data_IF_942048715765
#
_entry.id   IF_942048715765
#
_cell.length_a   1.000
_cell.length_b   1.000
_cell.length_c   1.000
_cell.angle_alpha   90.00
_cell.angle_beta   90.00
_cell.angle_gamma   90.00
#
_symmetry.space_group_name_H-M   'P 1'
#
loop_
_entity.id
_entity.type
_entity.pdbx_description
1 polymer ?
#
# COMPACT_ATOMS: atom_id res chain seq x y z
N UNK A 1 17.69 15.04 -16.44
CA UNK A 1 16.90 15.24 -15.15
C UNK A 1 17.50 12.74 -14.79
N UNK A 2 18.40 13.18 -13.62
CA UNK A 2 19.18 11.87 -12.97
C UNK A 2 18.03 11.32 -11.74
N UNK A 3 16.91 10.50 -12.04
CA UNK A 3 16.09 9.90 -11.47
C UNK A 3 16.35 8.35 -11.64
N UNK A 4 16.92 7.80 -10.51
CA UNK A 4 17.45 6.28 -10.91
C UNK A 4 16.63 5.23 -10.85
N UNK A 5 15.23 5.47 -10.33
CA UNK A 5 14.38 4.69 -9.69
C UNK A 5 12.76 5.47 -9.26
N UNK A 6 11.78 4.33 -9.24
CA UNK A 6 10.57 4.77 -8.71
C UNK A 6 10.12 3.85 -7.91
N UNK A 7 9.50 4.53 -6.69
CA UNK A 7 8.66 3.59 -5.40
C UNK A 7 7.52 4.33 -5.84
N UNK A 8 6.43 3.40 -6.29
CA UNK A 8 5.10 3.35 -6.44
C UNK A 8 4.32 2.71 -5.34
N UNK A 9 3.56 3.68 -4.86
CA UNK A 9 2.50 3.59 -3.26
C UNK A 9 1.13 2.54 -3.81
N UNK A 10 1.31 1.77 -3.13
CA UNK A 10 -0.18 1.16 -2.71
C UNK A 10 -0.63 1.63 -1.61
N UNK A 11 -2.25 1.60 -1.54
CA UNK A 11 -3.04 2.19 -0.62
C UNK A 11 -4.32 1.39 -0.48
N UNK A 12 -4.11 0.37 -0.78
CA UNK A 12 -5.50 -0.84 -1.10
C UNK A 12 -5.03 -2.44 -1.72
N UNK A 13 -5.35 -2.64 -1.59
CA UNK A 13 -4.98 -4.30 -2.28
C UNK A 13 -5.00 -4.19 -4.08
N UNK A 14 -5.99 -3.40 -4.20
CA UNK A 14 -6.08 -3.04 -5.90
C UNK A 14 -4.77 -2.53 -6.56
N UNK A 15 -4.58 -1.06 -5.90
CA UNK A 15 -3.68 -0.06 -6.08
C UNK A 15 -2.35 -0.81 -5.78
N UNK A 16 -2.10 -1.72 -4.80
CA UNK A 16 -0.77 -2.91 -4.62
C UNK A 16 -0.76 -3.67 -5.79
N UNK A 17 -1.75 -4.29 -6.19
CA UNK A 17 -1.43 -5.05 -7.56
C UNK A 17 -0.89 -4.24 -8.93
N UNK A 18 -1.28 -2.94 -8.88
CA UNK A 18 -1.15 -2.24 -10.20
C UNK A 18 0.48 -2.07 -9.64
N UNK A 19 0.71 -1.86 -8.45
CA UNK A 19 2.01 -0.97 -8.03
C UNK A 19 3.10 -2.57 -8.65
N UNK A 20 2.73 -3.36 -8.37
CA UNK A 20 3.16 -4.69 -8.43
C UNK A 20 3.63 -5.18 -9.87
N UNK A 21 2.41 -5.08 -10.86
CA UNK A 21 2.37 -5.21 -11.93
C UNK A 21 3.22 -3.83 -12.78
N UNK A 22 3.39 -3.16 -12.76
CA UNK A 22 4.37 -2.24 -12.83
C UNK A 22 5.98 -1.99 -12.71
N UNK A 23 6.20 -2.97 -11.12
CA UNK A 23 7.42 -3.01 -11.11
C UNK A 23 7.88 -4.39 -11.58
N UNK A 24 7.45 -5.06 -11.77
CA UNK A 24 7.19 -6.08 -12.74
C UNK A 24 8.09 -5.98 -14.33
N UNK A 25 7.06 -4.71 -14.38
CA UNK A 25 7.21 -4.34 -15.98
C UNK A 25 8.94 -3.34 -16.32
N UNK A 26 8.92 -2.63 -15.03
CA UNK A 26 10.00 -2.10 -15.12
C UNK A 26 10.93 -2.07 -14.40
N UNK A 27 11.88 -2.55 -14.50
CA UNK A 27 13.08 -2.63 -13.38
C UNK A 27 13.83 -1.61 -12.59
N UNK A 28 13.40 -0.24 -13.00
CA UNK A 28 13.80 0.38 -12.22
C UNK A 28 12.52 1.49 -11.43
N UNK A 29 10.96 0.58 -11.46
CA UNK A 29 10.29 0.61 -10.65
C UNK A 29 9.83 -0.71 -9.14
N UNK A 30 9.67 0.17 -8.43
CA UNK A 30 9.59 -0.34 -6.96
C UNK A 30 7.84 -0.58 -6.50
N UNK A 31 7.56 -1.40 -5.86
CA UNK A 31 5.98 -0.85 -4.99
C UNK A 31 6.26 -0.72 -3.83
N UNK A 32 5.36 -0.06 -2.98
CA UNK A 32 4.84 -0.09 -1.57
C UNK A 32 3.42 -0.44 -1.82
N UNK A 33 3.66 -1.86 -0.37
CA UNK A 33 1.75 -2.21 0.05
C UNK A 33 1.99 -1.47 0.88
N UNK A 34 0.33 -1.37 1.59
CA UNK A 34 -0.18 -0.64 2.79
C UNK A 34 -1.67 -0.45 2.67
N UNK A 35 -2.51 0.02 3.61
CA UNK A 35 -3.87 0.23 3.77
C UNK A 35 -3.25 1.93 4.46
N UNK A 36 -3.88 2.47 3.07
CA UNK A 36 -4.02 3.97 3.39
C UNK A 36 -4.85 4.44 4.56
N UNK A 37 -4.83 5.38 5.31
CA UNK A 37 -6.06 5.79 6.52
C UNK A 37 -7.38 5.36 5.80
N UNK A 38 -7.60 6.19 4.56
CA UNK A 38 -9.14 6.14 4.32
C UNK A 38 -9.66 4.84 3.75
N UNK A 39 -8.96 4.03 3.46
CA UNK A 39 -9.62 2.81 3.54
C UNK A 39 -9.50 1.58 4.85
N UNK A 40 -8.66 2.34 5.96
CA UNK A 40 -9.42 1.15 6.83
C UNK A 40 -10.64 0.83 8.00
N UNK A 41 -11.77 1.67 6.98
CA UNK A 41 -12.90 1.30 7.39
C UNK A 41 -13.33 0.00 6.63
N UNK A 42 -12.94 -0.52 5.61
CA UNK A 42 -13.32 -1.67 4.68
C UNK A 42 -12.23 -3.02 4.83
N UNK A 43 -11.53 -2.89 5.81
CA UNK A 43 -10.71 -3.88 6.63
C UNK A 43 -11.60 -5.41 7.10
N UNK A 44 -11.24 -6.44 6.54
CA UNK A 44 -11.58 -7.67 6.76
C UNK A 44 -10.42 -8.66 7.09
N UNK A 45 -10.33 -9.81 8.02
CA UNK A 45 -9.64 -10.51 7.99
C UNK A 45 -8.72 -11.22 6.57
N UNK A 46 -9.50 -11.24 5.01
CA UNK A 46 -8.74 -10.93 4.10
C UNK A 46 -7.84 -10.20 4.31
N UNK A 47 -7.65 -9.11 4.47
CA UNK A 47 -7.20 -8.27 4.36
C UNK A 47 -5.45 -7.81 4.50
N UNK A 48 -5.05 -8.44 5.75
CA UNK A 48 -4.02 -9.17 6.13
C UNK A 48 -3.34 -10.04 5.51
N UNK A 49 -3.94 -11.13 5.16
CA UNK A 49 -3.72 -12.26 4.47
C UNK A 49 -3.34 -11.50 2.88
N UNK A 50 -3.76 -11.27 2.57
CA UNK A 50 -3.03 -10.42 0.90
C UNK A 50 -1.97 -9.26 1.12
N UNK A 51 -1.77 -8.76 2.76
CA UNK A 51 -0.85 -7.83 2.39
C UNK A 51 0.45 -8.20 3.14
N UNK A 52 0.40 -9.35 3.74
CA UNK A 52 1.40 -10.57 4.08
C UNK A 52 1.88 -11.00 2.73
N UNK A 53 1.41 -11.51 1.64
CA UNK A 53 1.38 -12.10 0.60
C UNK A 53 2.02 -10.79 -0.56
N UNK A 54 1.78 -9.81 -0.40
CA UNK A 54 2.25 -8.80 -0.93
C UNK A 54 4.03 -8.33 -1.03
N UNK A 55 3.78 -8.05 0.75
CA UNK A 55 5.37 -7.98 1.20
C UNK A 55 6.16 -9.08 0.61
N UNK A 56 6.09 -10.06 0.20
CA UNK A 56 6.83 -11.11 0.11
C UNK A 56 7.33 -10.70 -1.29
N UNK A 57 6.79 -10.24 -1.92
CA UNK A 57 7.41 -9.72 -3.58
C UNK A 57 8.71 -8.71 -3.72
N UNK A 58 9.53 -9.57 -4.39
CA UNK A 58 11.01 -9.37 -4.31
C UNK A 58 11.39 -7.60 -4.59
N UNK A 59 9.95 -7.07 -5.46
CA UNK A 59 9.91 -5.80 -6.20
C UNK A 59 9.14 -5.18 -4.85
N UNK A 60 8.22 -5.66 -4.22
CA UNK A 60 7.73 -4.17 -3.11
C UNK A 60 9.07 -4.37 -1.85
N UNK A 61 9.44 -2.90 -1.72
CA UNK A 61 10.55 -2.73 -0.98
C UNK A 61 9.78 -2.15 0.39
N UNK A 62 8.58 -1.84 0.57
CA UNK A 62 8.03 -0.89 1.78
C UNK A 62 6.85 -1.23 2.16
N UNK A 63 6.50 -1.21 3.50
CA UNK A 63 5.30 -1.13 4.18
C UNK A 63 4.96 0.07 3.79
N UNK A 64 3.50 0.32 3.17
CA UNK A 64 3.19 1.64 3.09
C UNK A 64 2.40 1.64 1.92
N UNK A 65 1.18 3.17 1.80
CA UNK A 65 0.94 4.17 2.60
C UNK A 65 0.10 3.76 3.74
N UNK A 66 0.78 3.49 4.77
CA UNK A 66 -0.19 3.71 6.57
C UNK A 66 0.25 5.11 7.03
N UNK A 67 -0.91 4.96 8.19
CA UNK A 67 -0.84 6.54 9.29
C UNK A 67 -1.90 6.54 9.44
N UNK A 68 -2.03 7.90 9.29
CA UNK A 68 -3.43 8.74 10.64
C UNK A 68 -3.59 10.26 9.48
N UNK A 69 -5.02 9.95 9.06
CA UNK A 69 -5.61 10.83 8.18
C UNK A 69 -6.55 11.57 9.21
N UNK A 70 -6.49 12.48 9.83
CA UNK A 70 -7.80 13.24 10.70
C UNK A 70 -7.98 15.15 9.93
N UNK A 71 -7.37 15.08 9.03
CA UNK A 71 -8.27 15.84 7.94
C UNK A 71 -9.51 15.55 7.27
N UNK A 72 -9.71 14.42 6.95
CA UNK A 72 -11.12 13.77 5.64
C UNK A 72 -11.67 12.80 6.29
N UNK A 73 -11.20 12.45 7.53
CA UNK A 73 -12.19 11.33 8.24
C UNK A 73 -13.15 10.60 7.37
N UNK A 74 -12.12 9.71 6.51
CA UNK A 74 -12.96 8.61 5.45
C UNK A 74 -13.39 7.71 6.24
N UNK A 75 -12.25 7.24 7.14
CA UNK A 75 -12.50 6.05 8.13
C UNK A 75 -12.81 6.80 9.74
N UNK A 76 -13.56 5.76 10.52
CA UNK A 76 -13.34 6.46 11.66
C UNK A 76 -11.76 6.43 12.46
N UNK A 77 -11.84 7.37 12.95
CA UNK A 77 -10.19 7.27 13.98
C UNK A 77 -10.11 6.26 14.47
N UNK A 78 -10.90 5.54 15.39
CA UNK A 78 -10.43 4.66 16.11
C UNK A 78 -10.25 3.53 15.38
N UNK A 79 -10.69 3.18 13.94
CA UNK A 79 -10.61 1.90 13.23
C UNK A 79 -8.94 2.83 12.53
N UNK A 80 -8.70 3.96 12.34
CA UNK A 80 -7.26 4.06 11.78
C UNK A 80 -6.47 3.81 12.35
N UNK A 81 -6.19 4.04 14.03
CA UNK A 81 -5.65 3.35 14.58
C UNK A 81 -4.84 2.00 15.29
N UNK A 82 -6.13 1.04 14.84
CA UNK A 82 -6.59 0.01 14.97
C UNK A 82 -5.43 -1.35 14.05
N UNK A 83 -5.77 -0.70 12.50
CA UNK A 83 -5.11 -1.69 11.14
C UNK A 83 -3.60 -1.42 10.98
#
# INVERSE_FOLDING_TARGET
MGVCGILNCGCDHESTQTCIALAEQYPFVYAAAGIHPHEAGREDIQTLSWLYQALRHPKVVSLGEIGLDYHYDFSPRDVQKKV
#
